data_IF_238915802421
#
_entry.id   IF_238915802421
#
_cell.length_a   1.000
_cell.length_b   1.000
_cell.length_c   1.000
_cell.angle_alpha   90.00
_cell.angle_beta   90.00
_cell.angle_gamma   90.00
#
_symmetry.space_group_name_H-M   'P 1'
#
loop_
_entity.id
_entity.type
_entity.pdbx_description
1 polymer ?
#
# COMPACT_ATOMS: atom_id res chain seq x y z
N UNK A 1 12.46 6.47 6.92
CA UNK A 1 12.10 4.56 6.51
C UNK A 1 11.06 5.07 5.60
N UNK A 2 11.08 4.17 4.65
CA UNK A 2 9.90 3.60 3.53
C UNK A 2 8.91 3.11 3.93
N UNK A 3 9.25 1.81 4.97
CA UNK A 3 8.26 1.29 5.12
C UNK A 3 7.13 1.57 6.37
N UNK A 4 8.02 2.74 7.30
CA UNK A 4 7.32 3.07 8.13
C UNK A 4 6.26 4.25 8.04
N UNK A 5 6.37 4.73 7.22
CA UNK A 5 5.96 6.26 6.29
C UNK A 5 4.45 4.96 5.45
N UNK A 6 5.31 3.57 4.84
CA UNK A 6 4.07 3.25 4.27
C UNK A 6 2.83 2.44 5.20
N UNK A 7 3.14 1.98 6.34
CA UNK A 7 2.44 1.18 7.36
C UNK A 7 1.56 2.34 8.21
N UNK A 8 2.23 3.53 8.13
CA UNK A 8 0.86 4.86 8.86
C UNK A 8 0.51 5.14 7.76
N UNK A 9 0.71 5.03 6.35
CA UNK A 9 -0.37 5.40 4.88
C UNK A 9 -1.60 4.34 5.11
N UNK A 10 -0.92 3.53 5.25
CA UNK A 10 -2.01 2.33 5.00
C UNK A 10 -2.85 2.15 6.38
N UNK A 11 -2.53 2.29 7.42
CA UNK A 11 -2.96 2.15 8.40
C UNK A 11 -3.75 3.31 8.62
N UNK A 12 -3.96 4.83 8.65
CA UNK A 12 -4.54 5.91 7.86
C UNK A 12 -5.82 5.56 7.03
N UNK A 13 -5.59 5.22 5.67
CA UNK A 13 -6.81 4.12 5.16
C UNK A 13 -7.50 3.32 5.46
N UNK A 14 -6.68 2.41 6.15
CA UNK A 14 -7.73 1.45 6.83
C UNK A 14 -8.24 1.91 8.01
N UNK A 15 -7.96 2.99 8.52
CA UNK A 15 -8.79 3.61 9.43
C UNK A 15 -10.34 4.31 8.92
N UNK A 16 -10.04 4.54 7.63
CA UNK A 16 -11.10 5.81 6.95
C UNK A 16 -12.00 4.73 6.62
N UNK A 17 -11.72 3.66 6.09
CA UNK A 17 -12.43 2.70 4.98
C UNK A 17 -13.23 2.37 6.88
N UNK A 18 -12.56 1.92 7.60
CA UNK A 18 -13.39 1.29 8.91
C UNK A 18 -14.62 2.33 9.71
N UNK A 19 -14.25 3.79 9.87
CA UNK A 19 -15.26 4.88 9.57
C UNK A 19 -15.98 4.75 8.93
N UNK A 20 -15.83 4.54 7.82
CA UNK A 20 -16.75 4.58 6.60
C UNK A 20 -17.89 3.34 6.91
N UNK A 21 -17.38 2.00 7.11
CA UNK A 21 -18.50 1.37 7.13
C UNK A 21 -19.07 1.41 8.50
N UNK A 22 -18.46 2.00 9.06
CA UNK A 22 -19.37 2.40 10.88
C UNK A 22 -20.61 3.17 10.59
N UNK A 23 -20.16 4.22 9.58
CA UNK A 23 -21.42 5.28 8.92
C UNK A 23 -22.24 4.71 8.27
N UNK A 24 -21.90 3.66 7.51
CA UNK A 24 -23.01 2.91 6.45
C UNK A 24 -23.62 2.24 7.65
N UNK A 25 -23.37 1.29 8.52
CA UNK A 25 -24.45 0.34 9.16
C UNK A 25 -24.86 1.21 10.38
N UNK A 26 -24.72 2.61 10.72
CA UNK A 26 -25.50 3.36 11.36
C UNK A 26 -27.15 4.15 10.46
N UNK A 27 -26.53 4.04 9.34
CA UNK A 27 -27.27 5.01 8.41
C UNK A 27 -27.90 4.02 7.17
N UNK A 28 -27.72 2.93 7.01
CA UNK A 28 -28.15 1.97 6.47
C UNK A 28 -28.86 0.65 7.21
N UNK A 29 -30.26 0.94 7.16
CA UNK A 29 -30.92 -0.32 8.12
C UNK A 29 -31.23 -1.80 6.71
N UNK A 30 -31.43 -1.61 5.72
CA UNK A 30 -31.38 -2.34 4.69
C UNK A 30 -30.54 -3.04 4.63
N UNK A 31 -30.48 -4.51 4.83
CA UNK A 31 -29.23 -4.84 4.73
C UNK A 31 -28.33 -5.70 2.88
N UNK A 32 -29.52 -5.66 1.84
CA UNK A 32 -28.20 -5.66 0.70
C UNK A 32 -28.28 -4.82 0.37
N UNK A 33 -28.48 -3.05 0.84
CA UNK A 33 -28.24 -1.85 0.50
C UNK A 33 -26.60 -1.84 1.08
N UNK A 34 -26.44 -2.10 2.70
CA UNK A 34 -25.26 -2.56 3.27
C UNK A 34 -24.57 -3.26 2.61
N UNK A 35 -24.87 -4.31 2.08
CA UNK A 35 -23.49 -5.17 1.38
C UNK A 35 -23.16 -4.39 0.26
N UNK A 36 -23.82 -4.02 -0.49
CA UNK A 36 -23.84 -3.51 -1.38
C UNK A 36 -22.54 -2.02 -1.26
N UNK A 37 -23.24 -1.26 -0.35
CA UNK A 37 -22.00 -0.11 0.24
C UNK A 37 -20.50 -0.72 1.01
N UNK A 38 -20.80 -1.93 1.88
CA UNK A 38 -19.73 -2.15 2.27
C UNK A 38 -19.06 -2.76 1.43
N UNK A 39 -19.17 -3.47 0.43
CA UNK A 39 -18.63 -4.09 -1.15
C UNK A 39 -17.71 -3.24 -1.99
N UNK A 40 -18.32 -1.95 -1.85
CA UNK A 40 -17.71 -0.47 -2.88
C UNK A 40 -17.02 -0.25 -2.29
N UNK A 41 -16.89 0.04 -0.47
CA UNK A 41 -16.13 0.55 0.20
C UNK A 41 -14.68 -0.24 0.38
N UNK A 42 -15.08 -1.51 0.65
CA UNK A 42 -14.06 -2.65 0.60
C UNK A 42 -12.94 -2.51 -0.60
N UNK A 43 -14.19 -2.20 -1.85
CA UNK A 43 -13.48 -2.61 -2.98
C UNK A 43 -12.51 -1.62 -3.40
N UNK A 44 -12.98 -0.41 -3.13
CA UNK A 44 -12.03 1.22 -2.92
C UNK A 44 -10.95 0.82 -2.26
N UNK A 45 -10.78 0.72 -1.09
CA UNK A 45 -10.12 0.36 -0.54
C UNK A 45 -8.83 -0.89 -0.52
N UNK A 46 -9.37 -1.71 -0.93
CA UNK A 46 -8.31 -3.00 -1.83
C UNK A 46 -7.32 -2.09 -3.00
N UNK A 47 -8.54 -1.58 -3.98
CA UNK A 47 -7.23 -0.81 -5.09
C UNK A 47 -6.00 -0.37 -4.49
N UNK A 48 -6.59 0.55 -3.57
CA UNK A 48 -5.28 1.80 -2.89
C UNK A 48 -4.97 0.62 -2.41
N UNK A 49 -4.61 -0.45 -1.65
CA UNK A 49 -4.09 -0.74 -1.18
C UNK A 49 -2.76 -1.65 -1.88
N UNK A 50 -3.57 -2.11 -2.61
CA UNK A 50 -2.66 -2.79 -3.56
C UNK A 50 -1.53 -2.01 -4.58
N UNK A 51 -2.19 -0.65 -4.98
CA UNK A 51 -1.54 0.84 -5.31
C UNK A 51 -0.49 0.88 -4.66
N UNK A 52 -0.48 1.25 -2.72
CA UNK A 52 0.63 1.46 -2.18
C UNK A 52 1.38 0.10 -2.50
N UNK A 53 1.59 -1.22 -2.06
CA UNK A 53 2.07 -2.56 -2.29
C UNK A 53 2.65 -2.40 -3.78
N UNK A 54 2.08 -2.05 -4.39
CA UNK A 54 2.87 -2.21 -5.77
C UNK A 54 4.16 -1.21 -6.02
N UNK A 55 4.07 0.37 -5.53
CA UNK A 55 5.04 1.58 -5.20
C UNK A 55 6.15 0.69 -4.30
N UNK A 56 5.55 0.28 -2.91
CA UNK A 56 6.31 -0.45 -2.00
C UNK A 56 7.59 -1.17 -2.43
N UNK A 57 6.90 -2.82 -3.42
CA UNK A 57 7.63 -3.13 -4.02
C UNK A 57 8.82 -2.45 -5.29
N UNK A 58 8.00 -1.70 -5.95
CA UNK A 58 8.68 -1.45 -6.87
C UNK A 58 10.41 -0.37 -6.31
N UNK A 59 9.86 0.29 -5.10
CA UNK A 59 10.83 0.73 -4.44
C UNK A 59 12.31 -0.41 -3.66
N UNK A 60 11.47 -1.32 -3.08
CA UNK A 60 12.19 -2.46 -2.91
C UNK A 60 13.77 -2.74 -3.95
N UNK A 61 12.69 -3.10 -5.28
CA UNK A 61 13.44 -3.54 -6.66
C UNK A 61 14.49 -1.95 -6.65
N UNK A 62 14.12 -1.00 -6.65
CA UNK A 62 15.09 0.36 -7.35
C UNK A 62 16.44 0.04 -6.28
N UNK A 63 16.31 -0.44 -5.00
CA UNK A 63 17.73 -0.23 -3.68
C UNK A 63 18.65 -1.47 -4.39
N UNK A 64 17.98 -2.33 -5.06
CA UNK A 64 18.70 -3.65 -5.40
C UNK A 64 19.62 -2.84 -6.47
N UNK A 65 19.16 -2.32 -7.65
CA UNK A 65 20.02 -1.95 -8.64
C UNK A 65 20.66 -0.81 -8.06
N UNK A 66 20.96 0.15 -7.36
CA UNK A 66 21.84 1.40 -6.71
C UNK A 66 22.94 0.12 -6.49
N UNK A 67 22.85 -0.80 -5.48
CA UNK A 67 23.76 -2.12 -4.24
C UNK A 67 24.73 -2.61 -5.53
N UNK A 68 23.76 -3.09 -6.41
CA UNK A 68 24.49 -4.18 -7.75
C UNK A 68 25.23 -2.97 -8.55
N UNK A 69 25.45 -1.60 -8.92
CA UNK A 69 26.18 -0.70 -9.42
C UNK A 69 27.37 -0.51 -8.72
N UNK A 70 27.18 -0.40 -7.74
CA UNK A 70 28.48 0.21 -6.77
C UNK A 70 29.55 -1.11 -6.17
N UNK A 71 29.01 -1.93 -6.38
CA UNK A 71 29.57 -3.28 -6.38
C UNK A 71 30.26 -3.62 -7.36
N UNK A 72 29.49 -3.74 -8.63
CA UNK A 72 30.18 -3.88 -9.69
C UNK A 72 31.41 -2.73 -9.95
N UNK A 73 31.51 -1.43 -9.95
CA UNK A 73 32.36 -0.18 -10.02
C UNK A 73 33.53 -0.33 -9.23
N UNK A 74 33.44 -1.09 -7.86
CA UNK A 74 34.76 -1.07 -7.20
C UNK A 74 35.26 -2.23 -7.69
N UNK A 75 34.61 -3.26 -7.93
CA UNK A 75 35.66 -4.45 -8.51
C UNK A 75 36.37 -4.37 -10.08
N UNK A 76 35.67 -3.25 -11.00
CA UNK A 76 36.82 -3.20 -12.08
C UNK A 76 38.14 -2.36 -11.45
N UNK A 77 37.82 -1.45 -10.72
CA UNK A 77 39.00 -0.69 -10.16
C UNK A 77 40.23 -1.32 -9.66
N UNK A 78 39.75 -2.17 -9.00
CA UNK A 78 40.80 -3.23 -8.41
C UNK A 78 41.69 -4.30 -9.35
N UNK A 79 41.38 -4.39 -10.42
CA UNK A 79 42.17 -5.26 -11.57
C UNK A 79 42.63 -4.40 -12.59
N UNK A 80 42.51 -3.34 -12.44
CA UNK A 80 43.88 -2.48 -13.23
C UNK A 80 45.01 -1.84 -12.56
#
# INVERSE_FOLDING_TARGET
MLTLSFLWNWTKITALAVIAVVIEQALITDPWVFIGAVAVTGGVWLLITVGLYREWRTHGTGYRHQVAEWVTDRTDRRTR
#
